data_IF_138189955650
#
_entry.id   IF_138189955650
#
_cell.length_a   1.000
_cell.length_b   1.000
_cell.length_c   1.000
_cell.angle_alpha   90.00
_cell.angle_beta   90.00
_cell.angle_gamma   90.00
#
_symmetry.space_group_name_H-M   'P 1'
#
loop_
_entity.id
_entity.type
_entity.pdbx_description
1 polymer ?
#
# COMPACT_ATOMS: atom_id res chain seq x y z
N UNK A 1 -6.51 -36.62 43.01
CA UNK A 1 -7.44 -36.01 42.41
C UNK A 1 -7.34 -34.06 42.42
N UNK A 2 -6.58 -34.09 43.61
CA UNK A 2 -6.04 -32.43 43.70
C UNK A 2 -5.21 -31.76 42.65
N UNK A 3 -4.11 -32.45 42.76
CA UNK A 3 -3.17 -32.51 41.88
C UNK A 3 -3.14 -32.09 40.20
N UNK A 4 -4.37 -32.97 40.05
CA UNK A 4 -4.66 -33.17 38.65
C UNK A 4 -6.02 -32.14 37.91
N UNK A 5 -6.25 -31.71 38.76
CA UNK A 5 -6.87 -30.06 38.74
C UNK A 5 -6.32 -29.37 38.37
N UNK A 6 -5.64 -28.91 39.14
CA UNK A 6 -4.14 -27.73 39.39
C UNK A 6 -3.73 -27.67 37.85
N UNK A 7 -3.48 -29.18 37.30
CA UNK A 7 -2.58 -28.83 35.77
C UNK A 7 -3.37 -28.88 34.85
N UNK A 8 -4.54 -29.11 35.30
CA UNK A 8 -5.12 -29.25 33.96
C UNK A 8 -6.12 -27.45 33.98
N UNK A 9 -6.19 -26.98 35.23
CA UNK A 9 -6.29 -25.29 34.66
C UNK A 9 -5.23 -24.48 34.57
N UNK A 10 -3.98 -24.84 34.94
CA UNK A 10 -3.01 -24.12 34.54
C UNK A 10 -2.48 -24.18 33.03
N UNK A 11 -2.56 -25.22 32.52
CA UNK A 11 -2.96 -26.20 31.20
C UNK A 11 -3.94 -24.83 30.31
N UNK A 12 -4.90 -25.07 30.93
CA UNK A 12 -6.29 -24.46 30.16
C UNK A 12 -5.75 -22.43 30.53
N UNK A 13 -5.10 -22.33 31.06
CA UNK A 13 -5.01 -20.66 31.52
C UNK A 13 -3.31 -20.56 30.34
N UNK A 14 -2.85 -21.18 30.33
CA UNK A 14 -1.61 -21.29 29.41
C UNK A 14 -1.86 -21.70 27.52
N UNK A 15 -3.26 -21.97 27.49
CA UNK A 15 -3.78 -22.12 26.10
C UNK A 15 -4.39 -20.81 25.96
N UNK A 16 -5.19 -20.43 27.29
CA UNK A 16 -5.75 -19.18 26.74
C UNK A 16 -5.39 -17.38 26.81
N UNK A 17 -3.82 -17.96 27.33
CA UNK A 17 -2.73 -16.85 27.34
C UNK A 17 -2.30 -16.78 25.48
N UNK A 18 -1.59 -17.56 25.58
CA UNK A 18 -1.18 -18.51 24.16
C UNK A 18 -2.17 -18.15 22.89
N UNK A 19 -3.45 -18.31 22.95
CA UNK A 19 -4.76 -17.61 21.81
C UNK A 19 -5.06 -16.09 22.05
N UNK A 20 -4.77 -15.53 23.41
CA UNK A 20 -4.88 -14.28 23.14
C UNK A 20 -4.18 -13.49 22.62
N UNK A 21 -2.53 -14.26 22.19
CA UNK A 21 -1.69 -13.35 21.73
C UNK A 21 -1.42 -14.07 20.31
N UNK A 22 -2.31 -14.61 19.37
CA UNK A 22 -2.73 -15.33 18.33
C UNK A 22 -3.36 -14.60 17.40
N UNK A 23 -4.38 -13.64 18.17
CA UNK A 23 -5.19 -13.11 17.78
C UNK A 23 -4.14 -11.26 17.06
N UNK A 24 -3.38 -11.33 16.81
CA UNK A 24 -2.80 -9.81 16.48
C UNK A 24 -3.57 -10.12 14.86
N UNK A 25 -4.75 -10.23 14.57
CA UNK A 25 -5.55 -10.42 13.12
C UNK A 25 -4.79 -8.71 12.75
N UNK A 26 -4.01 -9.26 11.29
CA UNK A 26 -4.05 -7.90 10.37
C UNK A 26 -4.53 -7.20 10.26
N UNK A 27 -4.98 -6.21 10.78
CA UNK A 27 -5.76 -4.96 10.75
C UNK A 27 -5.74 -4.33 9.68
N UNK A 28 -6.73 -4.31 8.92
CA UNK A 28 -6.97 -3.51 7.74
C UNK A 28 -6.27 -2.83 7.49
N UNK A 29 -5.40 -2.13 7.10
CA UNK A 29 -4.49 -0.78 6.56
C UNK A 29 -5.25 0.43 6.34
N UNK A 30 -6.75 -0.16 5.90
CA UNK A 30 -7.14 1.35 5.26
C UNK A 30 -9.04 0.94 5.73
N UNK A 31 -9.47 2.79 5.86
CA UNK A 31 -10.50 2.58 6.30
C UNK A 31 -11.60 1.86 5.89
N UNK A 32 -12.68 1.65 6.38
CA UNK A 32 -13.99 0.82 5.48
C UNK A 32 -14.74 1.44 5.36
N UNK A 33 -14.90 2.32 6.18
CA UNK A 33 -15.73 3.72 6.22
C UNK A 33 -16.57 4.79 5.02
N UNK A 34 -15.05 4.94 4.33
CA UNK A 34 -15.44 5.51 3.31
C UNK A 34 -14.37 6.76 3.44
N UNK A 35 -13.87 7.20 5.04
CA UNK A 35 -13.61 8.10 5.40
C UNK A 35 -12.05 8.35 4.91
N UNK A 36 -11.52 9.30 5.58
CA UNK A 36 -10.01 9.48 5.51
C UNK A 36 -9.72 10.23 6.61
N UNK A 37 -7.76 10.22 7.18
CA UNK A 37 -7.14 11.18 7.51
C UNK A 37 -6.94 12.47 7.35
N UNK A 38 -6.47 13.07 8.13
CA UNK A 38 -5.88 14.38 7.46
C UNK A 38 -4.26 14.45 8.31
N UNK A 39 -3.75 14.41 7.74
CA UNK A 39 -2.37 15.30 8.34
C UNK A 39 -2.44 16.57 8.35
N UNK A 40 -1.96 17.24 9.75
CA UNK A 40 -2.20 18.13 10.15
C UNK A 40 -0.56 18.35 11.01
N UNK A 41 0.17 19.03 10.09
CA UNK A 41 1.70 19.71 11.24
C UNK A 41 1.24 20.60 12.56
N UNK A 42 2.32 20.45 13.25
CA UNK A 42 1.94 21.24 14.62
C UNK A 42 1.65 22.87 14.50
N UNK A 43 1.56 23.61 13.15
CA UNK A 43 1.15 25.02 12.96
C UNK A 43 -0.88 24.77 12.14
N UNK A 44 -1.64 23.16 12.31
CA UNK A 44 -2.37 23.00 11.86
C UNK A 44 -2.70 23.04 10.49
N UNK A 45 -1.30 22.83 9.33
CA UNK A 45 -1.24 23.27 8.04
C UNK A 45 -2.14 21.47 7.83
N UNK A 46 -2.83 21.63 6.92
CA UNK A 46 -2.84 20.35 6.26
C UNK A 46 -1.58 20.02 5.15
N UNK A 47 -1.05 18.13 5.57
CA UNK A 47 0.10 18.17 4.46
C UNK A 47 -0.56 17.23 3.63
N UNK A 48 -1.32 16.40 4.03
CA UNK A 48 -1.96 15.81 3.32
C UNK A 48 -3.43 14.54 3.33
N UNK A 49 -3.78 14.02 2.70
CA UNK A 49 -5.00 13.18 3.31
C UNK A 49 -4.54 11.58 2.83
N UNK A 50 -5.06 10.55 3.53
CA UNK A 50 -5.17 9.60 3.23
C UNK A 50 -6.41 8.47 3.80
N UNK A 51 -6.84 7.99 3.23
CA UNK A 51 -7.74 6.40 3.63
C UNK A 51 -7.05 5.70 4.47
N UNK A 52 -5.38 5.53 4.57
CA UNK A 52 -4.65 5.03 5.09
C UNK A 52 -4.80 5.07 6.64
N UNK A 53 -4.67 3.91 7.20
CA UNK A 53 -4.35 4.04 8.95
C UNK A 53 -2.88 4.42 9.06
N UNK A 54 -2.58 4.99 10.49
CA UNK A 54 -1.25 5.73 10.51
C UNK A 54 -1.39 5.95 11.80
N UNK A 55 0.01 4.77 12.60
CA UNK A 55 0.32 4.82 13.57
C UNK A 55 1.44 5.80 13.66
N UNK A 56 1.84 6.10 14.94
CA UNK A 56 2.77 6.88 15.76
C UNK A 56 4.29 6.30 15.13
N UNK A 57 4.66 6.87 14.84
CA UNK A 57 6.18 6.51 14.15
C UNK A 57 6.42 6.26 12.70
N UNK A 58 4.92 5.94 11.87
CA UNK A 58 5.22 6.13 10.75
C UNK A 58 5.37 7.28 10.02
N UNK A 59 6.11 7.03 8.87
CA UNK A 59 6.60 8.50 8.00
C UNK A 59 6.24 9.18 6.87
N UNK A 60 5.82 10.07 6.68
CA UNK A 60 5.81 10.45 4.96
C UNK A 60 6.27 11.45 4.93
N UNK A 61 6.96 11.23 3.52
CA UNK A 61 7.66 12.10 2.76
C UNK A 61 6.40 12.82 1.43
N UNK A 62 6.67 13.99 1.49
CA UNK A 62 5.59 14.93 1.19
C UNK A 62 6.15 15.41 -0.31
N UNK A 63 5.64 15.85 -1.56
CA UNK A 63 5.98 16.21 -2.95
C UNK A 63 7.21 17.04 -2.80
N UNK A 64 7.59 18.09 -1.70
CA UNK A 64 8.41 18.78 -1.99
C UNK A 64 9.74 17.90 -0.92
N UNK A 65 9.95 17.08 -0.77
CA UNK A 65 10.95 15.75 0.02
C UNK A 65 10.60 16.67 1.37
N UNK A 66 9.66 17.31 1.79
CA UNK A 66 9.75 17.45 3.57
C UNK A 66 9.26 16.03 4.13
N UNK A 67 10.21 15.51 4.77
CA UNK A 67 10.06 14.15 5.42
C UNK A 67 9.28 14.84 7.27
N UNK A 68 8.50 13.93 7.16
CA UNK A 68 7.09 13.97 8.49
C UNK A 68 7.09 12.68 8.86
N UNK A 69 7.09 12.73 10.57
CA UNK A 69 6.23 11.33 11.25
C UNK A 69 5.06 11.44 11.66
N UNK A 70 4.63 10.73 11.87
CA UNK A 70 3.46 10.47 12.60
C UNK A 70 3.11 10.73 14.39
N UNK A 71 2.73 11.81 15.27
CA UNK A 71 2.87 11.96 17.06
C UNK A 71 1.89 11.01 16.96
N UNK A 72 0.93 11.27 16.62
CA UNK A 72 -0.31 10.70 17.33
C UNK A 72 -1.61 10.81 16.35
N UNK A 73 -2.91 10.17 16.62
CA UNK A 73 -3.96 9.77 16.31
C UNK A 73 -4.92 9.94 16.52
N UNK A 74 -6.20 11.18 16.42
CA UNK A 74 -7.08 11.77 17.50
C UNK A 74 -8.10 11.74 16.03
N UNK A 75 -9.20 10.58 16.19
CA UNK A 75 -10.10 10.80 15.41
C UNK A 75 -9.52 10.11 14.05
N UNK A 76 -10.24 11.37 13.20
CA UNK A 76 -10.14 11.72 11.38
C UNK A 76 -8.50 12.38 11.55
N UNK A 77 -7.56 13.26 12.42
CA UNK A 77 -6.54 13.99 12.50
C UNK A 77 -5.42 13.34 12.78
N UNK A 78 -4.39 13.19 12.14
CA UNK A 78 -3.29 12.78 12.28
C UNK A 78 -2.15 13.71 12.74
N UNK A 79 -1.53 13.85 13.76
CA UNK A 79 -0.75 15.10 13.97
C UNK A 79 0.61 14.44 13.39
N UNK A 80 1.56 15.44 12.49
CA UNK A 80 2.33 15.14 12.28
C UNK A 80 3.52 16.30 12.50
N UNK A 81 5.16 15.42 12.94
CA UNK A 81 5.83 16.49 13.03
C UNK A 81 7.32 16.28 11.78
N UNK A 82 7.84 17.66 11.71
CA UNK A 82 8.66 17.54 10.58
C UNK A 82 10.18 17.60 10.79
N UNK A 83 10.31 16.33 10.24
CA UNK A 83 11.96 16.43 10.41
C UNK A 83 12.96 16.78 10.16
N UNK A 84 12.95 16.81 8.70
CA UNK A 84 14.10 17.09 7.54
C UNK A 84 13.04 17.36 6.32
N UNK A 85 14.65 18.01 5.67
CA UNK A 85 14.21 17.90 3.86
C UNK A 85 14.78 16.94 3.04
N UNK A 86 14.43 16.06 2.79
CA UNK A 86 15.50 14.48 2.21
C UNK A 86 16.12 15.10 1.09
N UNK A 87 16.94 14.55 0.52
CA UNK A 87 17.39 14.45 -1.24
C UNK A 87 16.79 13.36 -1.14
N UNK A 88 15.72 13.01 -2.17
CA UNK A 88 15.68 12.16 -2.95
C UNK A 88 16.78 11.74 -4.31
N UNK A 89 16.97 10.40 -4.78
CA UNK A 89 17.27 10.17 -5.94
C UNK A 89 17.10 10.62 -7.08
N UNK A 90 17.86 11.41 -7.64
CA UNK A 90 17.55 12.09 -9.12
C UNK A 90 17.58 10.91 -9.77
N UNK A 91 16.12 10.32 -10.47
CA UNK A 91 16.15 9.71 -11.57
C UNK A 91 16.68 10.29 -12.93
N UNK A 92 17.74 9.99 -13.16
CA UNK A 92 18.33 10.30 -14.50
C UNK A 92 17.97 9.93 -15.40
N UNK A 93 18.17 9.43 -16.79
CA UNK A 93 18.06 9.45 -17.69
C UNK A 93 18.97 7.66 -17.96
N UNK A 94 19.79 7.89 -17.19
CA UNK A 94 20.28 6.36 -17.41
C UNK A 94 19.59 5.65 -16.26
N UNK A 95 19.04 5.93 -15.27
CA UNK A 95 18.04 4.80 -13.79
C UNK A 95 16.96 4.57 -14.84
N UNK A 96 16.38 5.43 -15.72
CA UNK A 96 15.41 5.49 -17.03
C UNK A 96 15.69 4.19 -17.63
N UNK A 97 17.14 3.95 -17.89
CA UNK A 97 17.41 3.27 -19.24
C UNK A 97 17.56 3.70 -20.11
N UNK A 98 17.80 4.90 -20.60
CA UNK A 98 17.68 5.97 -21.72
C UNK A 98 18.37 5.67 -22.95
N UNK A 99 18.68 4.12 -22.98
CA UNK A 99 18.15 2.93 -23.93
C UNK A 99 17.58 2.13 -23.80
N UNK A 100 16.18 2.69 -23.88
CA UNK A 100 15.25 1.93 -24.16
C UNK A 100 15.21 0.87 -25.43
N UNK A 101 15.70 0.25 -25.61
CA UNK A 101 16.02 -1.20 -26.73
C UNK A 101 17.36 -1.61 -26.86
N UNK A 102 18.08 -1.59 -25.97
CA UNK A 102 19.81 -2.28 -26.14
C UNK A 102 19.97 -3.04 -24.63
N UNK A 103 19.26 -3.75 -23.87
CA UNK A 103 19.72 -4.75 -23.02
C UNK A 103 19.08 -5.79 -23.52
N UNK A 104 19.97 -7.13 -23.79
CA UNK A 104 19.55 -8.42 -23.56
C UNK A 104 19.20 -9.18 -22.16
N UNK A 105 19.50 -7.92 -21.43
CA UNK A 105 19.57 -8.15 -20.41
C UNK A 105 18.62 -7.80 -19.24
N UNK A 106 17.94 -9.27 -18.27
CA UNK A 106 16.54 -9.42 -17.77
C UNK A 106 16.83 -7.83 -17.03
N UNK A 107 15.87 -7.17 -17.21
CA UNK A 107 15.74 -5.30 -16.36
C UNK A 107 15.13 -5.77 -15.18
N UNK A 108 14.84 -6.82 -15.08
CA UNK A 108 14.00 -7.23 -13.21
C UNK A 108 12.81 -8.17 -13.63
N UNK A 109 12.00 -8.63 -12.70
CA UNK A 109 10.95 -9.04 -12.97
C UNK A 109 10.08 -8.27 -11.23
N UNK A 110 9.19 -8.13 -11.80
CA UNK A 110 8.25 -7.40 -11.16
C UNK A 110 6.58 -8.11 -11.44
N UNK A 111 6.35 -8.89 -10.12
CA UNK A 111 4.63 -8.82 -9.85
C UNK A 111 3.78 -8.14 -9.45
N UNK A 112 2.48 -7.98 -10.07
CA UNK A 112 1.68 -6.74 -9.88
C UNK A 112 -0.01 -7.73 -9.38
N UNK A 113 -0.78 -7.35 -8.40
CA UNK A 113 -1.48 -7.48 -8.03
C UNK A 113 -2.65 -6.74 -7.57
N UNK A 114 -3.95 -6.64 -6.85
CA UNK A 114 -4.81 -6.06 -6.31
C UNK A 114 -5.47 -6.51 -4.95
N UNK A 115 -5.32 -6.44 -3.95
CA UNK A 115 -5.42 -7.10 -2.47
C UNK A 115 -7.21 -6.22 -2.51
N UNK A 116 -7.40 -5.12 -3.24
CA UNK A 116 -8.74 -4.48 -2.98
C UNK A 116 -9.67 -4.46 -4.62
N UNK A 117 -9.42 -5.75 -5.40
CA UNK A 117 -9.62 -5.53 -6.76
C UNK A 117 -11.26 -5.19 -7.21
N UNK A 118 -11.77 -4.74 -6.16
CA UNK A 118 -13.14 -4.11 -6.33
C UNK A 118 -12.90 -2.84 -6.28
N UNK A 119 -12.52 -2.08 -6.21
CA UNK A 119 -11.86 -0.15 -6.41
C UNK A 119 -12.04 -0.08 -7.23
N UNK A 120 -12.80 1.48 -7.42
CA UNK A 120 -13.30 1.92 -8.84
C UNK A 120 -13.12 3.23 -8.45
N UNK A 121 -13.12 4.01 -9.43
CA UNK A 121 -13.49 5.95 -9.70
C UNK A 121 -14.91 6.54 -9.46
N UNK A 122 -15.14 7.22 -8.77
CA UNK A 122 -16.72 7.94 -9.16
C UNK A 122 -16.55 8.65 -9.90
N UNK A 123 -15.65 9.47 -10.47
CA UNK A 123 -15.50 10.16 -12.31
C UNK A 123 -16.00 9.53 -13.15
N UNK A 124 -14.72 8.52 -13.05
CA UNK A 124 -15.41 7.33 -14.19
C UNK A 124 -16.07 6.35 -14.48
N UNK A 125 -16.20 6.01 -13.13
CA UNK A 125 -17.76 4.39 -13.09
C UNK A 125 -18.52 5.11 -12.09
N UNK A 126 -19.02 6.34 -11.85
CA UNK A 126 -20.15 6.45 -10.90
C UNK A 126 -20.32 6.01 -9.75
N UNK A 127 -19.20 4.99 -8.88
CA UNK A 127 -19.21 4.11 -8.11
C UNK A 127 -17.74 4.39 -7.48
N UNK A 128 -17.23 4.04 -6.10
CA UNK A 128 -15.98 3.69 -5.46
C UNK A 128 -15.75 2.40 -5.30
N UNK A 129 -16.42 1.37 -5.97
CA UNK A 129 -16.42 -0.34 -5.43
C UNK A 129 -17.71 -0.72 -6.38
N UNK A 130 -17.24 -2.30 -7.06
CA UNK A 130 -17.90 -2.63 -8.11
C UNK A 130 -18.09 -4.40 -6.87
N UNK A 131 -19.13 -4.60 -6.63
CA UNK A 131 -19.26 -6.01 -6.13
C UNK A 131 -18.94 -7.52 -6.67
N UNK A 132 -18.64 -6.96 -8.00
CA UNK A 132 -18.47 -8.53 -8.87
C UNK A 132 -16.62 -8.19 -8.87
N UNK A 133 -15.98 -7.47 -8.12
CA UNK A 133 -14.25 -7.79 -7.78
C UNK A 133 -14.02 -7.18 -9.11
N UNK A 134 -15.02 -6.28 -10.09
CA UNK A 134 -14.19 -5.41 -11.79
C UNK A 134 -14.07 -4.70 -11.18
N UNK A 135 -13.49 -4.13 -10.37
CA UNK A 135 -12.83 -2.28 -10.32
C UNK A 135 -12.39 -1.81 -11.48
N UNK A 136 -12.09 -0.60 -11.40
CA UNK A 136 -11.21 -0.16 -12.17
C UNK A 136 -9.79 -0.10 -12.25
N UNK A 137 -9.55 -0.38 -10.92
CA UNK A 137 -8.10 -0.35 -9.97
C UNK A 137 -7.47 -1.60 -11.42
N UNK A 138 -8.12 -2.42 -11.73
CA UNK A 138 -7.59 -3.72 -12.69
C UNK A 138 -7.18 -2.93 -14.02
N UNK A 139 -7.63 -1.81 -13.94
CA UNK A 139 -7.12 -1.24 -15.63
C UNK A 139 -6.03 -0.34 -15.36
N UNK A 140 -5.81 0.37 -13.86
CA UNK A 140 -4.25 0.59 -13.12
C UNK A 140 -3.54 -0.10 -13.86
N UNK A 141 -3.63 -1.15 -12.26
CA UNK A 141 -2.69 -2.24 -12.66
C UNK A 141 -2.25 -2.76 -14.37
N UNK A 142 -3.26 -3.29 -14.82
CA UNK A 142 -2.82 -3.84 -16.20
C UNK A 142 -2.68 -2.64 -16.92
N UNK A 143 -2.14 -1.39 -17.15
CA UNK A 143 -1.31 -0.26 -17.64
C UNK A 143 -0.35 0.03 -17.18
N UNK A 144 -0.03 0.14 -16.11
CA UNK A 144 1.09 -0.44 -15.32
C UNK A 144 2.17 -1.32 -15.44
N UNK A 145 1.56 -2.71 -15.34
CA UNK A 145 2.08 -4.01 -16.45
C UNK A 145 2.48 -3.61 -17.58
N UNK A 146 2.05 -3.23 -18.99
CA UNK A 146 2.15 -2.84 -20.29
C UNK A 146 3.07 -1.52 -20.15
N UNK A 147 3.24 -0.81 -19.62
CA UNK A 147 4.28 0.53 -19.46
C UNK A 147 5.82 -0.29 -18.49
N UNK A 148 5.35 -0.89 -17.95
CA UNK A 148 6.80 -1.92 -17.41
C UNK A 148 7.52 -2.46 -18.36
N UNK A 149 6.47 -3.64 -19.03
CA UNK A 149 7.21 -4.33 -20.33
C UNK A 149 7.24 -3.60 -21.45
N UNK A 150 6.93 -2.52 -21.75
CA UNK A 150 7.18 -1.74 -22.81
C UNK A 150 8.55 -1.19 -22.58
N UNK A 151 8.86 -0.79 -20.83
CA UNK A 151 10.64 -0.84 -20.95
C UNK A 151 11.28 -1.99 -20.65
N UNK A 152 10.86 -2.99 -20.67
CA UNK A 152 12.10 -4.90 -20.95
C UNK A 152 11.49 -5.14 -20.02
N UNK A 153 11.21 -4.94 -18.52
CA UNK A 153 10.66 -5.55 -17.78
C UNK A 153 9.55 -6.50 -17.58
N UNK A 154 9.91 -7.92 -17.20
CA UNK A 154 9.41 -9.35 -16.75
C UNK A 154 8.00 -8.36 -15.88
N UNK A 155 6.94 -8.72 -16.54
CA UNK A 155 5.59 -8.55 -15.29
C UNK A 155 4.76 -9.51 -15.24
N UNK A 156 4.45 -10.04 -14.39
CA UNK A 156 3.23 -10.97 -13.68
C UNK A 156 1.93 -10.61 -13.19
N UNK A 157 1.19 -9.41 -13.88
CA UNK A 157 0.37 -9.17 -13.71
C UNK A 157 -0.96 -10.27 -13.53
N UNK A 158 -2.14 -9.80 -12.53
CA UNK A 158 -3.00 -10.80 -12.04
C UNK A 158 -4.29 -10.07 -11.19
N UNK A 159 -5.78 -10.48 -12.76
CA UNK A 159 -7.09 -10.14 -12.10
C UNK A 159 -7.52 -11.10 -11.21
N UNK A 160 -6.71 -11.70 -10.18
CA UNK A 160 -7.38 -12.56 -9.21
C UNK A 160 -8.43 -11.68 -8.37
N UNK A 161 -9.41 -12.27 -7.97
CA UNK A 161 -10.83 -11.73 -7.03
C UNK A 161 -10.40 -12.23 -5.68
N UNK A 162 -10.45 -11.30 -4.72
CA UNK A 162 -10.47 -10.97 -3.24
C UNK A 162 -11.91 -10.88 -2.68
N UNK A 163 -12.38 -10.70 -3.28
CA UNK A 163 -14.16 -10.26 -2.77
C UNK A 163 -14.27 -10.99 -1.92
N UNK A 164 -15.12 -10.53 -0.51
CA UNK A 164 -16.01 -8.75 -0.57
C UNK A 164 -14.84 -7.94 -0.25
N UNK A 165 -15.00 -6.61 -0.74
CA UNK A 165 -14.39 -5.94 -0.33
C UNK A 165 -14.33 -5.05 1.25
N UNK A 166 -13.48 -6.34 2.07
CA UNK A 166 -13.36 -5.97 3.36
C UNK A 166 -12.06 -5.85 4.22
N UNK A 167 -11.56 -5.74 5.32
CA UNK A 167 -10.29 -5.69 5.29
C UNK A 167 -10.04 -7.30 5.48
N UNK A 168 -10.52 -8.33 5.69
CA UNK A 168 -9.98 -9.81 4.89
C UNK A 168 -9.74 -10.09 3.46
N UNK A 169 -9.76 -9.39 2.32
CA UNK A 169 -9.08 -8.62 1.74
C UNK A 169 -7.51 -9.34 1.84
N UNK A 170 -7.14 -8.69 2.14
CA UNK A 170 -5.60 -8.74 2.29
C UNK A 170 -5.16 -10.34 3.18
N UNK A 171 -6.10 -10.97 3.84
CA UNK A 171 -5.85 -12.32 4.19
C UNK A 171 -6.01 -13.00 2.78
N UNK A 172 -7.19 -12.89 2.15
CA UNK A 172 -7.42 -13.65 0.70
C UNK A 172 -6.43 -13.34 -0.36
N UNK A 173 -5.60 -11.93 -0.28
CA UNK A 173 -4.99 -12.22 -1.58
C UNK A 173 -3.67 -11.83 -1.05
N UNK A 174 -3.37 -13.13 0.35
CA UNK A 174 -2.07 -13.49 0.65
C UNK A 174 -1.71 -14.97 -0.54
N UNK A 175 -2.92 -15.56 -0.84
CA UNK A 175 -2.73 -16.62 -1.66
C UNK A 175 -2.36 -15.91 -2.97
N UNK A 176 -2.57 -15.02 -3.56
CA UNK A 176 -1.99 -14.44 -4.81
C UNK A 176 -0.33 -14.20 -5.20
N UNK A 177 -0.49 -13.07 -3.41
CA UNK A 177 0.84 -12.84 -3.70
C UNK A 177 2.13 -14.34 -3.22
N UNK A 178 1.64 -15.29 -2.70
CA UNK A 178 2.04 -16.40 -2.43
C UNK A 178 2.68 -17.20 -3.98
N UNK A 179 1.69 -16.69 -5.26
CA UNK A 179 1.89 -17.54 -6.33
C UNK A 179 2.58 -16.58 -7.18
N UNK A 180 2.52 -15.40 -6.87
CA UNK A 180 3.45 -14.70 -7.58
C UNK A 180 4.96 -14.47 -6.97
N UNK A 181 5.20 -14.76 -5.80
CA UNK A 181 6.93 -14.97 -5.19
C UNK A 181 7.10 -16.63 -5.81
N UNK A 182 6.39 -17.10 -6.51
CA UNK A 182 7.01 -18.67 -6.99
C UNK A 182 7.54 -18.03 -8.48
N UNK A 183 7.34 -16.98 -8.86
CA UNK A 183 8.15 -16.65 -10.08
C UNK A 183 8.97 -15.65 -9.62
N UNK A 184 9.45 -15.70 -8.78
CA UNK A 184 10.63 -14.92 -8.23
C UNK A 184 11.15 -13.36 -8.14
N UNK A 185 9.84 -12.95 -8.20
CA UNK A 185 9.86 -11.38 -8.58
C UNK A 185 10.56 -10.24 -7.72
N UNK A 186 11.78 -9.93 -8.17
CA UNK A 186 12.40 -8.57 -7.73
C UNK A 186 11.41 -7.53 -6.50
N UNK A 187 10.25 -7.48 -6.99
CA UNK A 187 9.04 -6.63 -6.21
C UNK A 187 8.05 -7.11 -6.71
N UNK A 188 7.26 -7.32 -5.58
CA UNK A 188 5.46 -7.25 -5.50
C UNK A 188 5.30 -5.62 -5.79
N UNK A 189 4.29 -5.56 -6.18
CA UNK A 189 3.28 -4.26 -6.42
C UNK A 189 1.85 -4.74 -6.37
N UNK A 190 0.83 -4.23 -4.88
CA UNK A 190 -0.35 -4.29 -4.82
C UNK A 190 -0.69 -2.93 -5.17
N UNK A 191 -1.52 -2.54 -6.26
CA UNK A 191 -2.13 -1.43 -6.42
C UNK A 191 -2.98 -1.10 -5.70
N UNK A 192 -3.65 0.14 -5.72
CA UNK A 192 -4.78 0.24 -4.77
C UNK A 192 -5.00 1.62 -5.07
N UNK A 193 -6.20 2.00 -4.77
CA UNK A 193 -6.89 3.85 -4.69
C UNK A 193 -6.90 3.74 -3.70
N UNK A 194 -6.48 5.46 -2.95
CA UNK A 194 -6.77 5.90 -1.97
C UNK A 194 -7.96 6.86 -2.05
N UNK A 195 -8.86 6.49 -0.84
CA UNK A 195 -9.95 7.17 -0.73
C UNK A 195 -9.91 8.14 -0.10
N UNK A 196 -9.53 9.33 -0.81
CA UNK A 196 -9.46 10.78 -0.41
C UNK A 196 -10.22 11.69 -1.41
N UNK A 197 -10.63 13.22 -1.63
CA UNK A 197 -11.24 13.97 -2.54
C UNK A 197 -10.21 14.08 -3.42
N UNK A 198 -10.36 14.21 -4.64
CA UNK A 198 -9.50 13.96 -6.02
C UNK A 198 -8.63 15.22 -5.72
N UNK A 199 -9.11 16.26 -5.26
CA UNK A 199 -7.84 17.35 -5.34
C UNK A 199 -6.56 17.17 -4.68
N UNK A 200 -6.29 16.04 -3.85
CA UNK A 200 -5.29 15.56 -2.85
C UNK A 200 -4.35 15.36 -3.99
N UNK A 201 -4.87 14.13 -5.25
CA UNK A 201 -4.40 13.59 -6.19
C UNK A 201 -3.77 14.42 -7.61
N UNK A 202 -4.78 15.21 -7.86
CA UNK A 202 -4.75 16.10 -8.67
C UNK A 202 -3.55 16.72 -9.02
N UNK A 203 -2.91 16.88 -10.39
CA UNK A 203 -1.45 17.63 -10.86
C UNK A 203 -1.14 17.75 -12.23
N UNK A 204 -0.55 18.61 -12.58
CA UNK A 204 -0.68 18.69 -14.01
C UNK A 204 1.34 18.18 -14.19
N UNK A 205 1.24 17.95 -15.15
CA UNK A 205 2.93 17.37 -16.33
C UNK A 205 2.42 18.01 -17.75
N UNK A 206 3.74 18.30 -17.64
CA UNK A 206 4.14 18.84 -19.14
C UNK A 206 2.76 20.13 -19.69
N UNK A 207 2.04 20.81 -18.45
CA UNK A 207 0.78 21.41 -19.23
C UNK A 207 -0.69 20.28 -19.23
N UNK A 208 -0.54 19.08 -18.96
CA UNK A 208 -1.38 18.14 -19.45
C UNK A 208 -2.12 17.71 -18.06
N UNK A 209 -3.23 17.78 -17.42
CA UNK A 209 -3.87 16.87 -16.49
C UNK A 209 -3.20 15.63 -15.98
N UNK A 210 -2.48 15.13 -14.72
CA UNK A 210 -2.05 13.78 -14.06
C UNK A 210 -2.62 13.90 -12.91
N UNK A 211 -2.34 12.24 -12.17
CA UNK A 211 -2.92 12.08 -10.93
C UNK A 211 -1.30 12.00 -10.25
N UNK A 212 -1.18 11.96 -9.33
CA UNK A 212 0.00 11.71 -8.05
C UNK A 212 0.03 10.35 -7.56
N UNK A 213 0.95 9.79 -7.91
CA UNK A 213 1.13 8.40 -6.97
C UNK A 213 1.85 8.43 -5.54
N UNK A 214 1.03 7.56 -4.77
CA UNK A 214 2.11 7.69 -3.55
C UNK A 214 2.36 6.12 -3.69
N UNK A 215 3.67 5.87 -3.11
CA UNK A 215 4.20 4.63 -3.27
C UNK A 215 4.28 4.38 -1.64
N UNK A 216 3.93 3.23 -1.29
CA UNK A 216 3.98 3.07 0.26
C UNK A 216 4.57 1.59 0.68
N UNK A 217 5.88 1.98 1.64
CA UNK A 217 6.35 0.68 2.37
C UNK A 217 6.08 0.35 3.37
N UNK A 218 6.03 -0.43 3.74
CA UNK A 218 5.56 -1.73 4.82
C UNK A 218 6.68 -0.83 6.31
N UNK A 219 6.84 -0.33 7.43
CA UNK A 219 8.06 -0.80 8.25
C UNK A 219 8.24 -2.06 8.32
N UNK A 220 7.81 -3.30 8.49
CA UNK A 220 8.17 -4.38 8.48
C UNK A 220 9.11 -4.92 7.56
N UNK A 221 9.33 -4.38 6.53
CA UNK A 221 9.59 -4.32 5.11
C UNK A 221 11.13 -4.28 5.23
N UNK A 222 12.19 -5.58 4.93
CA UNK A 222 13.48 -5.67 5.57
C UNK A 222 14.11 -4.71 4.99
N UNK A 223 13.67 -4.81 3.64
CA UNK A 223 14.39 -3.64 2.31
C UNK A 223 13.52 -2.37 2.21
N UNK A 224 13.05 -1.78 3.10
CA UNK A 224 11.93 -0.96 3.08
C UNK A 224 12.55 0.31 2.92
N UNK A 225 14.44 0.94 3.36
CA UNK A 225 15.12 1.98 2.86
C UNK A 225 15.42 1.96 1.49
N UNK A 226 16.08 0.48 1.19
CA UNK A 226 16.32 0.31 0.00
C UNK A 226 15.13 0.40 -1.29
N UNK A 227 14.11 0.09 -0.96
CA UNK A 227 12.42 0.09 -1.17
C UNK A 227 12.50 1.96 -1.78
N UNK A 228 12.94 2.56 -1.05
CA UNK A 228 12.66 4.23 -1.15
C UNK A 228 13.84 5.09 -1.69
N UNK A 229 15.08 4.63 -1.84
CA UNK A 229 16.22 4.78 -2.40
C UNK A 229 15.89 4.84 -4.49
#
# INVERSE_FOLDING_TARGET
>A
RRAMRVRLVRMALVLITLCAWATSLAQADERTDLGYFILRDDTGTVITMTGRELDPGDHYIASDNRLFEVVETEGDTVRVRYLETIELPQVTAELLGAEVGKSEENQGVVGIYHTHNAESYVPSSGTESKDDGRGDILQVGKALASAMEEMGITVYWTDNSHIPHDGQAYVRSRRTAAELLQKNPDTLIDVHRDATPPEVYETEVEGRPATKVRLVVGRQNQNRWANLE
#
